data_IF_581079837813
#
_entry.id   IF_581079837813
#
_cell.length_a   1.000
_cell.length_b   1.000
_cell.length_c   1.000
_cell.angle_alpha   90.00
_cell.angle_beta   90.00
_cell.angle_gamma   90.00
#
_symmetry.space_group_name_H-M   'P 1'
#
loop_
_entity.id
_entity.type
_entity.pdbx_description
1 polymer ?
#
# COMPACT_ATOMS: atom_id res chain seq x y z
N UNK A 1 9.58 40.12 28.26
CA UNK A 1 8.95 39.14 28.96
C UNK A 1 8.24 38.33 27.62
N UNK A 2 8.44 36.83 27.50
CA UNK A 2 9.13 36.01 27.74
C UNK A 2 10.37 35.75 26.39
N UNK A 3 11.20 35.66 26.80
CA UNK A 3 12.69 35.18 25.99
C UNK A 3 12.47 33.65 26.70
N UNK A 4 12.79 32.71 25.78
CA UNK A 4 13.50 31.40 25.92
C UNK A 4 15.04 31.39 25.39
N UNK A 5 15.23 31.27 26.20
CA UNK A 5 17.40 30.87 25.77
C UNK A 5 16.79 29.35 25.93
N UNK A 6 17.47 29.02 25.07
CA UNK A 6 18.29 27.68 24.83
C UNK A 6 19.56 28.06 25.20
N UNK A 7 20.48 27.98 26.01
CA UNK A 7 22.13 28.32 25.97
C UNK A 7 22.54 26.76 25.13
N UNK A 8 23.82 26.93 24.30
CA UNK A 8 24.12 25.88 23.26
C UNK A 8 24.85 24.31 24.38
N UNK A 9 24.59 23.31 23.70
CA UNK A 9 25.83 22.12 23.59
C UNK A 9 25.42 21.06 22.32
N UNK A 10 25.97 21.76 21.13
CA UNK A 10 26.09 21.06 20.07
C UNK A 10 26.33 21.83 18.55
N UNK A 11 27.66 22.02 18.97
CA UNK A 11 28.36 22.34 17.61
C UNK A 11 29.56 22.16 18.05
N UNK A 12 30.35 20.89 17.36
CA UNK A 12 31.36 20.47 17.58
C UNK A 12 31.09 19.03 16.32
N UNK A 13 31.12 19.25 15.70
CA UNK A 13 32.04 18.14 14.56
C UNK A 13 31.84 18.65 13.16
N UNK A 14 32.43 19.75 13.06
CA UNK A 14 32.65 20.46 11.33
C UNK A 14 33.97 20.91 11.49
N UNK A 15 35.18 20.37 11.53
CA UNK A 15 35.97 21.05 11.36
C UNK A 15 37.99 19.87 11.13
N UNK A 16 37.80 19.15 10.14
CA UNK A 16 38.78 18.76 9.59
C UNK A 16 39.41 18.34 8.47
N UNK A 17 40.07 18.86 7.78
CA UNK A 17 40.73 18.80 6.17
C UNK A 17 39.70 19.44 5.06
N UNK A 18 40.64 20.89 5.20
CA UNK A 18 40.35 21.31 3.85
C UNK A 18 41.78 22.66 3.61
N UNK A 19 42.96 21.57 3.23
CA UNK A 19 43.99 22.56 2.84
C UNK A 19 44.86 21.67 2.14
N UNK A 20 45.02 21.71 0.76
CA UNK A 20 46.07 22.70 0.04
C UNK A 20 45.80 22.56 -1.44
N UNK A 21 46.02 23.45 -2.35
CA UNK A 21 45.70 23.33 -3.51
C UNK A 21 47.08 24.40 -4.32
N UNK A 22 47.91 23.66 -5.01
CA UNK A 22 48.91 24.33 -5.48
C UNK A 22 50.35 23.27 -6.77
N UNK A 23 49.86 23.18 -7.33
CA UNK A 23 51.32 23.20 -8.74
C UNK A 23 52.25 22.44 -9.03
N UNK A 24 52.40 22.06 -10.11
CA UNK A 24 53.15 21.00 -10.90
C UNK A 24 53.34 20.79 -11.56
N UNK A 25 54.12 20.34 -12.46
CA UNK A 25 54.18 19.75 -14.21
C UNK A 25 54.87 18.18 -13.97
N UNK A 26 55.08 17.57 -15.31
CA UNK A 26 55.65 16.64 -16.10
C UNK A 26 55.51 14.96 -15.74
N UNK A 27 55.46 14.41 -16.62
CA UNK A 27 55.72 13.43 -16.98
C UNK A 27 54.62 12.47 -17.72
N UNK A 28 55.23 11.73 -19.19
CA UNK A 28 54.62 11.31 -19.97
C UNK A 28 55.11 9.58 -20.35
N UNK A 29 54.41 8.68 -21.18
CA UNK A 29 54.01 7.14 -20.80
C UNK A 29 54.96 6.23 -20.79
N UNK A 30 54.52 4.77 -19.73
CA UNK A 30 55.06 3.58 -19.98
C UNK A 30 53.88 2.48 -19.59
N UNK A 31 53.96 1.59 -20.26
CA UNK A 31 53.14 0.05 -20.78
C UNK A 31 52.66 -0.59 -19.42
N UNK A 32 51.50 -1.25 -19.36
CA UNK A 32 50.71 -2.05 -18.06
C UNK A 32 51.28 -3.48 -18.13
N UNK A 33 51.62 -4.05 -16.75
CA UNK A 33 51.47 -5.60 -16.96
C UNK A 33 50.13 -6.29 -16.49
N UNK A 34 50.16 -7.24 -17.29
CA UNK A 34 48.90 -8.22 -17.52
C UNK A 34 47.84 -8.89 -16.95
N UNK A 35 46.81 -8.78 -17.70
CA UNK A 35 45.36 -9.53 -17.11
C UNK A 35 45.68 -11.30 -16.05
N UNK A 36 44.95 -11.30 -15.07
CA UNK A 36 44.41 -12.33 -14.24
C UNK A 36 43.10 -12.28 -13.91
N UNK A 37 42.10 -12.82 -14.23
CA UNK A 37 40.47 -13.88 -13.81
C UNK A 37 39.63 -12.81 -13.80
N UNK A 38 38.79 -12.95 -15.06
CA UNK A 38 37.11 -12.30 -14.86
C UNK A 38 36.55 -13.42 -14.34
N UNK A 39 36.32 -12.71 -12.85
CA UNK A 39 34.98 -13.12 -12.21
C UNK A 39 33.65 -12.44 -12.85
N UNK A 40 32.48 -13.47 -12.82
CA UNK A 40 31.35 -13.33 -12.88
C UNK A 40 30.77 -12.10 -12.60
N UNK A 41 30.73 -10.65 -13.19
CA UNK A 41 30.42 -9.44 -13.15
C UNK A 41 29.05 -8.81 -13.38
N UNK A 42 28.01 -8.80 -12.93
CA UNK A 42 26.71 -8.37 -13.52
C UNK A 42 27.00 -6.65 -13.88
N UNK A 43 26.00 -5.67 -14.95
CA UNK A 43 25.91 -4.80 -15.07
C UNK A 43 25.64 -3.83 -14.40
N UNK A 44 26.94 -3.28 -13.66
CA UNK A 44 27.16 -1.93 -12.98
C UNK A 44 27.99 -1.22 -13.42
N UNK A 45 27.75 0.44 -13.05
CA UNK A 45 28.77 1.39 -13.30
C UNK A 45 29.38 1.14 -12.21
N UNK A 46 31.10 1.17 -12.72
CA UNK A 46 32.12 1.12 -12.06
C UNK A 46 32.15 1.77 -10.44
N UNK A 47 31.75 1.08 -9.55
CA UNK A 47 32.04 1.53 -8.18
C UNK A 47 30.69 1.31 -7.53
N UNK A 48 29.47 0.47 -8.54
CA UNK A 48 28.53 0.78 -7.85
C UNK A 48 28.23 -0.97 -7.04
N UNK A 49 27.73 -1.27 -5.81
CA UNK A 49 27.59 -2.09 -4.95
C UNK A 49 25.89 -2.10 -5.05
N UNK A 50 25.00 -3.52 -5.18
CA UNK A 50 23.95 -3.13 -5.11
C UNK A 50 23.84 -3.58 -3.46
N UNK A 51 22.84 -2.79 -3.17
CA UNK A 51 22.43 -2.52 -1.78
C UNK A 51 22.29 -4.16 -1.15
N UNK A 52 22.61 -4.96 -0.75
CA UNK A 52 22.39 -6.13 0.06
C UNK A 52 22.62 -5.62 1.41
N UNK A 53 21.37 -6.27 2.24
CA UNK A 53 20.76 -6.23 3.42
C UNK A 53 21.38 -6.28 4.46
N UNK A 54 22.57 -7.58 3.95
CA UNK A 54 23.39 -8.20 4.77
C UNK A 54 24.51 -7.87 4.75
N UNK A 55 25.07 -6.95 4.00
CA UNK A 55 26.32 -5.83 3.82
C UNK A 55 25.92 -4.77 5.05
N UNK A 56 24.80 -4.58 5.60
CA UNK A 56 24.91 -3.73 6.53
C UNK A 56 23.70 -4.19 8.29
N UNK A 57 24.20 -5.19 7.71
CA UNK A 57 24.09 -6.14 8.86
C UNK A 57 22.23 -6.56 9.17
N UNK A 58 21.70 -6.43 8.06
CA UNK A 58 20.30 -6.78 8.26
C UNK A 58 20.05 -8.15 7.43
N UNK A 59 19.18 -8.31 7.98
CA UNK A 59 18.69 -10.49 7.01
C UNK A 59 18.66 -10.19 5.76
N UNK A 60 18.34 -11.04 5.04
CA UNK A 60 18.53 -11.35 3.59
C UNK A 60 16.76 -11.28 2.78
N UNK A 61 16.27 -11.37 3.89
CA UNK A 61 14.59 -10.93 3.96
C UNK A 61 14.04 -9.84 4.16
N UNK A 62 15.20 -8.51 4.55
CA UNK A 62 14.89 -7.66 5.07
C UNK A 62 13.65 -6.57 4.48
N UNK A 63 12.85 -6.37 4.53
CA UNK A 63 11.20 -5.48 4.23
C UNK A 63 11.63 -4.28 4.49
N UNK A 64 11.01 -3.39 3.93
CA UNK A 64 10.85 -1.58 4.32
C UNK A 64 9.80 -1.49 5.70
N UNK A 65 8.98 -1.94 5.46
CA UNK A 65 7.62 -2.25 6.34
C UNK A 65 8.37 -3.44 7.78
N UNK A 66 8.39 -2.50 8.61
CA UNK A 66 8.40 -2.86 9.93
C UNK A 66 7.91 -4.17 10.49
N UNK A 67 8.41 -5.57 10.41
CA UNK A 67 7.45 -6.98 10.82
C UNK A 67 6.42 -6.18 11.58
N UNK A 68 5.01 -7.18 11.50
CA UNK A 68 3.86 -6.21 12.40
C UNK A 68 4.17 -6.74 13.87
N UNK A 69 4.96 -7.62 14.16
CA UNK A 69 5.03 -8.22 15.64
C UNK A 69 6.66 -7.27 16.52
N UNK A 70 7.43 -7.15 15.51
CA UNK A 70 8.47 -6.21 15.65
C UNK A 70 7.70 -4.81 16.07
N UNK A 71 7.07 -4.11 14.60
CA UNK A 71 6.36 -2.36 15.06
C UNK A 71 5.81 -2.53 16.11
N UNK A 72 4.92 -3.12 16.57
CA UNK A 72 3.92 -3.23 18.08
C UNK A 72 5.29 -3.52 19.21
N UNK A 73 5.72 -4.59 19.34
CA UNK A 73 7.02 -4.32 20.25
C UNK A 73 7.36 -3.04 20.42
N UNK A 74 7.94 -2.20 19.04
CA UNK A 74 9.10 -0.91 19.55
C UNK A 74 7.67 0.59 19.72
N UNK A 75 6.57 0.04 19.59
CA UNK A 75 5.51 0.83 20.24
C UNK A 75 4.89 0.84 21.58
N UNK A 76 5.08 -0.13 21.92
CA UNK A 76 4.84 -0.45 23.28
C UNK A 76 5.19 0.78 24.07
N UNK A 77 6.17 1.70 24.59
CA UNK A 77 6.58 2.67 24.85
C UNK A 77 5.48 3.59 24.75
N UNK A 78 4.39 3.87 23.96
CA UNK A 78 3.17 4.83 23.48
C UNK A 78 1.97 4.42 23.78
N UNK A 79 1.89 3.08 23.94
CA UNK A 79 0.61 2.47 24.95
C UNK A 79 0.81 3.20 26.56
N UNK A 80 0.20 3.75 26.49
CA UNK A 80 -0.22 4.20 28.43
C UNK A 80 -0.42 2.90 29.48
N UNK A 81 -0.17 2.23 30.61
CA UNK A 81 -0.27 1.23 30.75
C UNK A 81 -1.76 1.40 31.14
N UNK A 82 -1.96 0.28 30.19
CA UNK A 82 -3.29 -0.30 30.58
C UNK A 82 -3.34 -1.37 31.19
N UNK A 83 -3.46 -0.95 32.71
CA UNK A 83 -3.51 -1.79 34.10
C UNK A 83 -3.85 -3.28 34.04
N UNK A 84 -2.57 -3.98 33.81
CA UNK A 84 -3.18 -5.88 33.64
C UNK A 84 -3.88 -6.74 35.12
N UNK A 85 -4.92 -6.18 34.87
CA UNK A 85 -6.25 -6.92 35.50
C UNK A 85 -7.24 -7.41 35.22
N UNK A 86 -7.74 -9.24 35.38
CA UNK A 86 -9.07 -9.61 34.69
C UNK A 86 -10.00 -9.13 35.51
N UNK A 87 -10.88 -8.41 35.02
CA UNK A 87 -12.23 -7.46 35.14
C UNK A 87 -12.21 -6.55 35.80
N UNK A 88 -12.37 -5.23 34.91
CA UNK A 88 -13.31 -4.18 34.79
C UNK A 88 -13.31 -3.00 33.59
N UNK A 89 -14.16 -3.01 32.87
CA UNK A 89 -14.03 -1.79 32.07
C UNK A 89 -14.60 -0.87 33.43
N UNK A 90 -13.85 -0.26 33.77
CA UNK A 90 -13.99 1.03 34.54
C UNK A 90 -12.70 1.59 34.52
N UNK A 91 -13.29 3.05 34.18
CA UNK A 91 -12.55 4.32 33.93
C UNK A 91 -11.38 4.61 35.53
N UNK A 92 -10.29 4.50 34.81
CA UNK A 92 -9.76 5.87 35.79
C UNK A 92 -7.66 5.93 35.03
N UNK A 93 -7.33 6.59 34.77
CA UNK A 93 -6.14 7.37 35.18
C UNK A 93 -4.86 7.06 34.49
N UNK A 94 -5.13 8.66 33.68
CA UNK A 94 -3.47 8.79 33.40
C UNK A 94 -3.27 10.59 32.60
N UNK A 95 -2.70 10.83 33.45
CA UNK A 95 -2.66 12.74 33.82
C UNK A 95 -1.93 13.85 32.84
N UNK A 96 -2.53 13.16 31.36
CA UNK A 96 -2.58 14.22 30.22
C UNK A 96 -3.66 14.59 29.13
N UNK A 97 -4.47 15.10 29.72
CA UNK A 97 -5.75 15.52 28.99
C UNK A 97 -6.73 15.37 29.91
N UNK A 98 -8.05 15.86 29.89
CA UNK A 98 -9.41 15.74 30.47
C UNK A 98 -9.52 14.31 29.43
N UNK A 99 -10.19 13.36 29.55
CA UNK A 99 -10.51 11.98 28.82
C UNK A 99 -12.00 12.53 28.48
N UNK A 100 -12.06 13.55 27.14
CA UNK A 100 -13.25 13.67 26.49
C UNK A 100 -14.38 12.65 26.71
N UNK A 101 -15.73 12.23 27.06
CA UNK A 101 -16.66 11.13 26.46
C UNK A 101 -16.60 10.99 24.81
N UNK A 102 -16.68 9.38 24.55
CA UNK A 102 -16.53 9.76 23.11
C UNK A 102 -15.98 8.58 22.51
N UNK A 103 -16.03 8.42 21.46
CA UNK A 103 -15.23 7.00 20.53
C UNK A 103 -13.93 7.31 20.32
N UNK A 104 -12.98 6.16 20.90
CA UNK A 104 -11.55 6.79 20.52
C UNK A 104 -10.98 5.31 19.93
N UNK A 105 -9.98 5.41 18.77
CA UNK A 105 -9.47 4.76 18.02
C UNK A 105 -8.04 4.85 18.50
N UNK A 106 -7.10 3.98 19.35
CA UNK A 106 -5.55 4.45 18.95
C UNK A 106 -4.28 3.84 18.74
N UNK A 107 -3.38 3.44 18.81
CA UNK A 107 -2.46 2.83 17.67
C UNK A 107 -3.44 1.56 17.68
N UNK A 108 -3.05 1.00 16.44
CA UNK A 108 -3.27 -0.68 15.97
C UNK A 108 -4.13 -0.90 14.55
N UNK A 109 -4.97 0.34 14.28
CA UNK A 109 -5.98 -0.15 13.23
C UNK A 109 -5.26 1.53 12.00
N UNK A 110 -6.63 1.11 10.78
CA UNK A 110 -5.91 1.94 9.53
C UNK A 110 -5.82 3.80 10.08
N UNK A 111 -6.32 4.21 10.89
CA UNK A 111 -6.78 5.58 11.56
C UNK A 111 -6.76 5.89 13.07
N UNK A 112 -5.79 6.50 13.25
CA UNK A 112 -6.72 7.24 14.54
C UNK A 112 -8.30 7.73 15.03
N UNK A 113 -8.85 7.98 15.91
CA UNK A 113 -10.54 8.18 16.08
C UNK A 113 -10.12 9.12 17.67
N UNK A 114 -10.29 10.47 17.43
CA UNK A 114 -9.92 11.41 18.43
C UNK A 114 -10.91 12.40 18.88
N UNK A 115 -11.62 12.11 19.91
CA UNK A 115 -12.82 12.73 20.18
C UNK A 115 -12.32 14.48 20.49
N UNK A 116 -12.72 15.73 20.04
CA UNK A 116 -12.72 16.88 19.98
C UNK A 116 -13.61 17.32 20.77
N UNK A 117 -12.68 18.84 21.79
CA UNK A 117 -13.47 19.51 22.51
C UNK A 117 -14.74 20.00 22.07
N UNK A 118 -14.53 20.30 20.82
CA UNK A 118 -15.73 21.02 20.33
C UNK A 118 -17.03 20.04 20.20
N UNK A 119 -17.86 20.08 20.78
CA UNK A 119 -19.26 19.21 20.81
C UNK A 119 -19.48 18.36 19.42
N UNK A 120 -19.52 16.87 19.96
CA UNK A 120 -19.68 15.78 18.97
C UNK A 120 -18.77 15.49 18.19
N UNK A 121 -17.54 16.10 17.78
CA UNK A 121 -16.81 16.45 16.79
C UNK A 121 -15.55 15.54 17.02
N UNK A 122 -14.91 14.21 16.14
CA UNK A 122 -14.08 13.10 16.08
C UNK A 122 -13.14 13.77 15.48
N UNK A 123 -11.98 14.05 15.31
CA UNK A 123 -10.55 14.52 14.41
C UNK A 123 -10.26 13.05 13.96
N UNK A 124 -10.19 12.32 12.92
CA UNK A 124 -9.78 10.99 12.03
C UNK A 124 -8.21 11.46 11.42
N UNK A 125 -7.36 11.25 11.78
CA UNK A 125 -6.37 11.24 11.06
C UNK A 125 -5.41 9.88 10.87
N UNK A 126 -4.67 9.62 9.48
CA UNK A 126 -3.57 8.58 8.98
C UNK A 126 -2.44 9.33 8.85
N UNK A 127 -1.37 8.37 8.73
CA UNK A 127 -0.15 8.78 7.69
C UNK A 127 0.17 7.40 7.41
N UNK A 128 0.67 7.76 5.99
CA UNK A 128 1.48 6.58 5.63
C UNK A 128 2.13 6.88 4.58
N UNK A 129 3.69 6.66 3.95
CA UNK A 129 4.62 6.42 3.36
C UNK A 129 5.45 5.29 2.89
N UNK A 130 5.86 5.06 1.47
CA UNK A 130 7.01 4.39 0.93
C UNK A 130 7.63 4.79 0.13
N UNK A 131 8.31 3.93 -0.59
CA UNK A 131 9.26 3.66 -1.69
C UNK A 131 8.52 3.64 -3.12
N UNK A 132 9.09 5.03 -4.37
CA UNK A 132 8.57 4.47 -5.58
C UNK A 132 8.59 2.81 -6.07
N UNK A 133 7.97 2.31 -6.05
CA UNK A 133 7.45 0.86 -7.20
C UNK A 133 7.20 1.08 -8.64
N UNK A 134 6.72 2.08 -8.99
CA UNK A 134 6.52 2.23 -10.56
C UNK A 134 7.57 3.40 -11.06
N UNK A 135 7.85 3.10 -12.28
CA UNK A 135 9.16 3.89 -13.35
C UNK A 135 8.07 5.57 -13.42
N UNK A 136 6.75 5.64 -13.78
CA UNK A 136 6.34 6.48 -14.12
C UNK A 136 5.69 7.20 -12.56
N UNK A 137 6.42 8.55 -12.61
CA UNK A 137 6.49 9.61 -11.72
C UNK A 137 5.28 10.22 -11.40
N UNK A 138 4.45 10.99 -12.14
CA UNK A 138 2.67 11.32 -11.89
C UNK A 138 1.89 9.87 -11.41
N UNK A 139 2.01 8.37 -12.20
CA UNK A 139 1.37 7.31 -11.27
C UNK A 139 2.11 7.35 -10.35
N UNK A 140 3.31 6.93 -10.13
CA UNK A 140 3.62 6.87 -8.63
C UNK A 140 3.26 8.25 -6.98
N UNK A 141 2.98 9.24 -7.99
CA UNK A 141 2.33 10.34 -7.11
C UNK A 141 0.83 10.06 -6.64
N UNK A 142 0.74 9.42 -7.97
CA UNK A 142 -1.27 9.11 -7.86
C UNK A 142 -1.58 8.24 -6.57
N UNK A 143 -0.96 6.77 -6.52
CA UNK A 143 -0.23 5.60 -5.83
C UNK A 143 -0.15 6.18 -4.39
N UNK A 144 0.54 7.17 -4.46
CA UNK A 144 1.08 7.57 -2.99
C UNK A 144 -0.37 8.26 -2.12
N UNK A 145 -0.79 9.15 -3.00
CA UNK A 145 -2.05 9.76 -2.29
C UNK A 145 -2.81 9.17 -2.04
N UNK A 146 -3.38 7.80 -3.38
CA UNK A 146 -4.56 7.31 -2.92
C UNK A 146 -4.19 6.28 -1.63
N UNK A 147 -2.85 5.59 -1.00
CA UNK A 147 -2.75 4.88 -0.50
C UNK A 147 -2.47 5.90 0.94
N UNK A 148 -2.37 6.98 1.00
CA UNK A 148 -2.47 7.61 2.27
C UNK A 148 -4.07 8.13 2.66
N UNK A 149 -5.19 8.32 1.37
CA UNK A 149 -6.16 8.36 1.52
C UNK A 149 -6.99 7.04 2.07
N UNK A 150 -6.52 5.70 1.98
CA UNK A 150 -6.77 4.56 1.99
C UNK A 150 -7.57 4.44 3.31
N UNK A 151 -6.53 4.56 4.39
CA UNK A 151 -7.02 4.52 5.98
C UNK A 151 -8.14 5.03 6.12
N UNK A 152 -8.38 6.69 5.91
CA UNK A 152 -9.78 6.99 5.97
C UNK A 152 -10.92 6.46 5.15
N UNK A 153 -10.24 6.04 4.12
CA UNK A 153 -11.82 4.80 3.53
C UNK A 153 -12.52 4.00 3.82
N UNK A 154 -10.99 3.27 4.87
CA UNK A 154 -11.75 2.18 5.61
C UNK A 154 -12.47 2.37 7.07
N UNK A 155 -12.34 3.43 7.43
CA UNK A 155 -13.24 4.01 7.99
C UNK A 155 -14.16 4.12 8.11
N UNK A 156 -14.91 4.16 6.30
CA UNK A 156 -16.00 4.50 5.83
C UNK A 156 -16.02 6.49 5.55
N UNK A 157 -15.04 6.84 5.65
CA UNK A 157 -15.12 8.51 5.33
C UNK A 157 -15.11 8.66 4.18
N UNK A 158 -16.05 9.82 3.62
CA UNK A 158 -15.82 9.92 2.16
C UNK A 158 -14.85 11.47 1.89
N UNK A 159 -14.87 11.91 2.62
CA UNK A 159 -14.45 13.08 2.90
C UNK A 159 -13.05 13.15 3.45
N UNK A 160 -12.31 14.47 3.16
CA UNK A 160 -11.07 14.54 3.69
C UNK A 160 -11.00 16.13 3.73
N UNK A 161 -11.31 16.62 4.50
CA UNK A 161 -10.57 18.10 5.22
C UNK A 161 -9.28 18.53 4.64
N UNK A 162 -8.06 17.90 4.54
CA UNK A 162 -6.99 18.41 4.42
C UNK A 162 -5.59 17.27 4.22
N UNK A 163 -5.08 17.30 3.13
CA UNK A 163 -3.80 16.60 3.32
C UNK A 163 -2.46 17.46 3.23
N UNK A 164 -1.60 16.91 4.00
CA UNK A 164 0.23 17.77 4.04
C UNK A 164 1.05 15.79 3.16
N UNK A 165 1.36 16.59 2.39
CA UNK A 165 2.68 15.63 0.95
C UNK A 165 3.51 15.59 2.07
N UNK A 166 4.50 14.49 2.49
CA UNK A 166 5.28 13.94 2.61
C UNK A 166 6.10 13.70 1.50
N UNK A 167 7.83 13.69 1.43
CA UNK A 167 8.70 14.12 0.07
C UNK A 167 9.90 13.78 0.89
N UNK A 168 10.36 12.89 0.44
CA UNK A 168 11.94 13.06 0.00
C UNK A 168 12.74 12.47 -1.07
N UNK A 169 13.73 13.62 -1.78
CA UNK A 169 13.94 13.51 -2.87
C UNK A 169 15.77 12.71 -3.13
N UNK A 170 16.20 11.66 -3.68
CA UNK A 170 16.92 10.82 -3.69
C UNK A 170 18.51 12.21 -3.71
N UNK A 171 19.53 11.89 -3.12
CA UNK A 171 21.32 12.63 -2.96
C UNK A 171 21.52 11.87 -4.10
N UNK A 172 21.13 10.46 -5.10
CA UNK A 172 21.94 10.20 -6.24
C UNK A 172 21.47 10.60 -7.57
N UNK A 173 20.32 11.11 -7.00
CA UNK A 173 19.33 11.86 -8.59
C UNK A 173 20.03 13.56 -8.61
N UNK A 174 20.74 13.37 -9.94
CA UNK A 174 20.62 14.63 -10.41
C UNK A 174 19.95 15.69 -10.61
N UNK A 175 20.30 17.12 -10.62
CA UNK A 175 19.41 18.30 -11.01
C UNK A 175 18.24 18.46 -11.86
N UNK A 176 18.60 17.88 -12.74
CA UNK A 176 17.85 18.31 -13.90
C UNK A 176 16.93 16.98 -13.62
N UNK A 177 17.40 15.32 -13.49
CA UNK A 177 16.16 14.49 -13.18
C UNK A 177 15.40 15.08 -12.33
N UNK A 178 15.45 15.51 -11.25
CA UNK A 178 15.00 16.01 -9.75
C UNK A 178 13.55 16.94 -10.40
N UNK A 179 14.03 18.32 -11.00
CA UNK A 179 13.48 19.11 -11.74
C UNK A 179 12.44 18.43 -12.74
N UNK A 180 12.95 17.53 -13.04
CA UNK A 180 11.37 16.83 -14.28
C UNK A 180 10.79 15.84 -13.46
N UNK A 181 11.42 14.93 -12.85
CA UNK A 181 10.54 14.02 -11.86
C UNK A 181 9.92 14.51 -10.52
N UNK A 182 10.08 15.19 -10.05
CA UNK A 182 9.50 16.09 -8.65
C UNK A 182 8.08 16.57 -9.42
N UNK A 183 8.28 17.31 -10.15
CA UNK A 183 6.78 17.75 -10.63
C UNK A 183 5.75 17.05 -10.95
N UNK A 184 6.12 16.10 -11.56
CA UNK A 184 5.21 14.87 -11.96
C UNK A 184 4.38 13.88 -11.23
N UNK A 185 5.22 13.60 -10.03
CA UNK A 185 5.00 13.29 -8.95
C UNK A 185 4.02 13.75 -8.44
N UNK A 186 4.81 15.19 -7.85
CA UNK A 186 4.22 16.13 -6.81
C UNK A 186 2.24 16.64 -7.78
N UNK A 187 2.21 16.89 -9.08
CA UNK A 187 1.17 16.76 -10.01
C UNK A 187 -0.20 15.47 -9.94
N UNK A 188 0.82 14.16 -9.71
CA UNK A 188 0.24 13.32 -9.49
C UNK A 188 -0.75 13.04 -8.25
N UNK A 189 0.01 13.30 -7.56
CA UNK A 189 -0.19 13.27 -6.23
C UNK A 189 -1.76 14.23 -6.05
N UNK A 190 -1.45 15.65 -6.30
CA UNK A 190 -2.55 16.74 -6.13
C UNK A 190 -3.71 16.04 -6.90
N UNK A 191 -3.45 15.48 -8.70
CA UNK A 191 -4.54 15.72 -9.15
C UNK A 191 -5.48 13.87 -8.42
N UNK A 192 -4.89 13.62 -7.56
CA UNK A 192 -5.54 11.67 -6.88
C UNK A 192 -5.87 12.59 -5.62
N UNK A 193 -5.56 13.75 -5.07
CA UNK A 193 -6.10 14.87 -3.59
C UNK A 193 -7.51 15.15 -4.46
N UNK A 194 -7.31 15.72 -5.57
CA UNK A 194 -8.75 16.16 -5.99
C UNK A 194 -9.59 15.58 -6.71
N UNK A 195 -9.39 14.57 -6.88
CA UNK A 195 -10.10 13.54 -7.60
C UNK A 195 -10.91 12.94 -6.05
N UNK A 196 -9.74 12.96 -4.84
CA UNK A 196 -10.51 12.57 -3.87
C UNK A 196 -11.52 13.40 -2.77
N UNK A 197 -11.48 14.82 -3.69
CA UNK A 197 -12.76 15.57 -2.94
C UNK A 197 -11.74 16.55 -1.91
N UNK A 198 -10.37 16.84 -1.88
CA UNK A 198 -9.64 17.47 -0.56
C UNK A 198 -8.56 18.15 -1.66
N UNK A 199 -7.54 18.68 -0.72
CA UNK A 199 -6.83 19.29 -1.55
C UNK A 199 -5.08 19.54 -0.83
N UNK A 200 -3.77 19.36 -0.97
CA UNK A 200 -2.63 19.18 -0.79
C UNK A 200 -2.33 20.96 -0.03
N UNK A 201 -2.20 21.12 1.06
CA UNK A 201 -2.40 22.50 1.51
C UNK A 201 -0.90 22.87 2.23
N UNK A 202 -0.08 21.99 2.65
CA UNK A 202 1.48 21.78 2.83
C UNK A 202 2.11 20.66 2.84
N UNK A 203 2.84 20.57 3.46
CA UNK A 203 3.93 18.98 3.67
C UNK A 203 5.31 19.83 3.91
N UNK A 204 6.62 18.72 4.09
CA UNK A 204 7.65 18.63 4.14
C UNK A 204 8.78 17.82 3.15
N UNK A 205 9.33 18.88 2.29
CA UNK A 205 10.61 17.85 1.48
C UNK A 205 12.07 18.06 2.07
N UNK A 206 12.79 16.82 2.15
CA UNK A 206 14.03 16.70 2.13
C UNK A 206 14.65 15.99 1.21
N UNK A 207 16.05 16.17 1.54
CA UNK A 207 17.20 15.14 0.97
C UNK A 207 17.19 14.07 1.35
N UNK A 208 17.09 12.56 0.82
CA UNK A 208 17.63 11.30 1.92
C UNK A 208 17.89 10.43 1.02
N UNK A 209 18.68 9.51 0.79
CA UNK A 209 19.55 9.01 0.06
C UNK A 209 18.50 8.01 -0.65
N UNK A 210 17.22 8.07 0.10
CA UNK A 210 15.80 7.40 -1.21
C UNK A 210 15.17 8.67 -1.41
N UNK A 211 13.97 7.89 -2.49
CA UNK A 211 13.12 8.84 -2.97
C UNK A 211 11.73 8.27 -1.64
N UNK A 212 11.36 9.01 -1.05
CA UNK A 212 10.15 8.87 0.03
C UNK A 212 8.95 9.45 -0.21
N UNK A 213 7.73 8.76 -0.80
CA UNK A 213 6.45 9.80 -1.05
C UNK A 213 5.36 9.14 -0.12
N UNK A 214 4.48 9.68 0.35
CA UNK A 214 3.24 9.95 1.18
C UNK A 214 2.81 11.36 1.55
N UNK A 215 2.30 10.99 2.87
CA UNK A 215 1.30 12.16 3.41
C UNK A 215 0.61 12.03 4.30
N UNK A 216 -0.38 12.76 4.97
CA UNK A 216 -0.94 12.93 5.79
C UNK A 216 -2.49 13.13 5.33
N UNK A 217 -3.64 12.91 5.56
CA UNK A 217 -5.20 12.89 5.48
C UNK A 217 -5.64 12.53 6.74
N UNK A 218 -6.46 13.94 6.85
CA UNK A 218 -7.11 14.55 7.96
C UNK A 218 -8.54 15.19 7.67
N UNK A 219 -9.55 14.72 8.43
CA UNK A 219 -11.23 14.78 8.83
C UNK A 219 -11.79 15.56 10.20
N UNK A 220 -12.31 16.22 10.38
CA UNK A 220 -13.39 16.46 11.60
C UNK A 220 -14.37 15.97 11.24
N UNK A 221 -15.28 14.51 11.74
CA UNK A 221 -16.25 14.25 11.61
C UNK A 221 -16.98 14.05 12.35
N UNK A 222 -18.80 13.72 12.56
CA UNK A 222 -19.64 13.59 13.21
C UNK A 222 -19.46 11.78 13.45
N UNK A 223 -19.99 11.63 14.22
CA UNK A 223 -20.23 10.08 14.94
C UNK A 223 -20.73 9.05 13.77
N UNK A 224 -21.33 9.39 13.04
CA UNK A 224 -22.35 8.82 11.91
C UNK A 224 -21.57 8.74 10.38
N UNK A 225 -20.52 9.48 10.74
CA UNK A 225 -20.08 9.72 9.29
C UNK A 225 -18.92 8.71 8.85
N UNK A 226 -18.01 7.97 9.87
CA UNK A 226 -17.41 6.82 10.08
C UNK A 226 -17.84 5.83 10.84
N UNK A 227 -17.33 4.65 10.16
CA UNK A 227 -17.88 2.97 10.48
C UNK A 227 -16.70 2.54 11.69
N UNK A 228 -16.88 2.47 12.91
CA UNK A 228 -15.79 1.94 13.84
C UNK A 228 -15.41 0.26 13.25
N UNK A 229 -14.36 0.16 13.32
CA UNK A 229 -13.82 -1.35 13.07
C UNK A 229 -14.06 -2.16 13.77
N UNK A 230 -15.01 -2.57 14.78
CA UNK A 230 -15.20 -3.22 15.92
C UNK A 230 -16.86 -3.90 15.55
N UNK A 231 -17.54 -4.04 14.75
CA UNK A 231 -18.86 -4.40 14.47
C UNK A 231 -19.19 -5.70 14.43
N UNK A 232 -18.32 -6.04 13.59
CA UNK A 232 -18.22 -7.41 12.96
C UNK A 232 -19.20 -8.96 13.58
N UNK A 233 -20.42 -9.70 13.06
CA UNK A 233 -21.12 -10.47 13.59
C UNK A 233 -20.57 -11.78 12.85
N UNK A 234 -21.12 -13.15 13.61
CA UNK A 234 -21.06 -14.29 13.03
C UNK A 234 -22.37 -14.57 11.81
N UNK A 235 -22.02 -14.59 10.79
CA UNK A 235 -22.85 -14.69 9.48
C UNK A 235 -22.56 -13.68 8.49
N UNK A 236 -22.08 -13.06 8.85
CA UNK A 236 -21.16 -11.69 8.33
C UNK A 236 -20.50 -12.50 6.61
N UNK A 237 -20.50 -11.55 5.62
CA UNK A 237 -19.14 -12.22 4.71
C UNK A 237 -18.50 -11.12 4.27
N UNK A 238 -16.71 -11.41 3.91
CA UNK A 238 -16.19 -11.01 4.28
C UNK A 238 -15.62 -10.29 2.48
N UNK A 239 -16.06 -9.05 2.18
CA UNK A 239 -15.65 -8.70 0.38
C UNK A 239 -14.25 -7.79 0.82
N UNK A 240 -13.97 -8.46 -0.81
CA UNK A 240 -12.56 -7.14 -0.99
C UNK A 240 -12.73 -6.93 -2.11
N UNK A 241 -12.37 -5.22 -2.29
CA UNK A 241 -12.65 -4.04 -3.27
C UNK A 241 -11.09 -4.24 -4.46
N UNK A 242 -10.09 -4.56 -4.62
CA UNK A 242 -8.84 -4.61 -5.71
C UNK A 242 -8.46 -6.08 -5.40
N UNK A 243 -8.03 -6.49 -6.56
CA UNK A 243 -7.42 -7.28 -6.52
C UNK A 243 -6.08 -7.77 -5.93
N UNK A 244 -5.64 -9.01 -5.69
CA UNK A 244 -4.13 -9.12 -4.67
C UNK A 244 -3.04 -9.40 -5.63
N UNK A 245 -1.85 -9.08 -5.18
CA UNK A 245 -0.47 -9.65 -6.52
C UNK A 245 0.29 -8.05 -6.98
N UNK A 246 -0.31 -7.28 -6.25
CA UNK A 246 0.64 -5.69 -6.97
C UNK A 246 2.26 -6.01 -6.70
N UNK A 247 2.66 -6.35 -5.71
CA UNK A 247 3.71 -7.06 -5.30
C UNK A 247 4.74 -7.47 -6.45
N UNK A 248 3.51 -8.64 -6.82
CA UNK A 248 4.47 -9.81 -7.89
C UNK A 248 4.50 -9.26 -9.18
N UNK A 249 3.63 -8.07 -9.59
CA UNK A 249 3.39 -7.80 -10.78
C UNK A 249 4.48 -6.42 -10.89
N UNK A 250 4.58 -5.64 -9.95
CA UNK A 250 5.93 -4.80 -10.02
C UNK A 250 7.38 -5.45 -10.20
N UNK A 251 7.54 -6.30 -9.30
CA UNK A 251 8.75 -7.17 -9.41
C UNK A 251 9.21 -7.92 -10.62
N UNK A 252 8.02 -8.50 -10.98
CA UNK A 252 7.65 -9.23 -12.55
C UNK A 252 8.42 -8.12 -13.46
N UNK A 253 7.82 -6.69 -13.40
CA UNK A 253 8.21 -5.62 -14.69
C UNK A 253 9.76 -5.61 -14.73
N UNK A 254 9.77 -5.37 -13.16
CA UNK A 254 11.29 -5.00 -13.11
C UNK A 254 12.29 -6.16 -12.98
N UNK A 255 11.79 -7.70 -13.45
CA UNK A 255 12.26 -8.19 -13.78
C UNK A 255 12.54 -8.29 -15.06
N UNK A 256 12.32 -7.81 -16.14
CA UNK A 256 12.15 -7.70 -17.63
C UNK A 256 13.51 -7.08 -18.05
N UNK A 257 14.31 -6.48 -17.27
CA UNK A 257 15.81 -5.88 -17.32
C UNK A 257 16.51 -6.86 -16.21
N UNK A 258 16.27 -7.61 -16.07
CA UNK A 258 17.46 -8.54 -14.69
C UNK A 258 17.46 -9.81 -15.39
N UNK A 259 18.41 -10.47 -16.22
CA UNK A 259 18.10 -11.52 -16.66
C UNK A 259 18.36 -12.73 -16.26
N UNK A 260 18.96 -13.20 -14.99
CA UNK A 260 19.10 -13.68 -14.07
C UNK A 260 17.70 -13.98 -13.59
N UNK A 261 16.63 -12.95 -13.54
CA UNK A 261 15.11 -12.93 -12.19
C UNK A 261 14.34 -13.41 -13.50
N UNK A 262 14.68 -12.78 -14.42
CA UNK A 262 13.25 -12.89 -15.74
C UNK A 262 14.03 -14.69 -16.31
N UNK A 263 14.61 -15.34 -15.96
CA UNK A 263 15.18 -16.58 -16.27
C UNK A 263 14.04 -17.44 -15.63
N UNK A 264 13.72 -17.15 -14.22
CA UNK A 264 12.99 -17.64 -13.35
C UNK A 264 11.64 -17.76 -13.40
N UNK A 265 11.30 -17.13 -14.13
CA UNK A 265 9.83 -16.94 -14.24
C UNK A 265 9.04 -16.87 -15.97
N UNK A 266 9.81 -17.12 -17.06
CA UNK A 266 10.06 -16.91 -18.64
C UNK A 266 9.31 -17.70 -18.88
N UNK A 267 9.28 -19.04 -17.91
CA UNK A 267 8.45 -20.73 -18.43
C UNK A 267 7.11 -20.41 -17.94
N UNK A 268 6.57 -19.32 -17.44
CA UNK A 268 5.22 -19.34 -17.13
C UNK A 268 4.92 -18.41 -17.59
N UNK A 269 5.25 -16.95 -18.01
CA UNK A 269 4.57 -15.91 -18.31
C UNK A 269 5.33 -15.19 -19.60
N UNK A 270 4.93 -14.74 -20.50
CA UNK A 270 5.37 -13.86 -21.40
C UNK A 270 5.67 -12.71 -21.01
N UNK A 271 6.28 -11.48 -21.56
CA UNK A 271 6.58 -9.96 -21.48
C UNK A 271 5.36 -9.35 -21.67
N UNK A 272 4.94 -9.60 -22.38
CA UNK A 272 3.14 -8.94 -22.73
C UNK A 272 2.13 -9.27 -21.55
N UNK A 273 2.23 -10.15 -21.05
CA UNK A 273 1.72 -10.21 -19.57
C UNK A 273 2.01 -9.98 -18.50
N UNK A 274 3.42 -10.30 -18.46
CA UNK A 274 3.67 -9.04 -17.45
C UNK A 274 3.34 -7.84 -17.50
N UNK A 275 3.56 -7.27 -18.83
CA UNK A 275 3.36 -5.51 -18.90
C UNK A 275 1.79 -5.31 -18.38
N UNK A 276 0.71 -6.01 -19.22
CA UNK A 276 -0.06 -6.28 -19.14
C UNK A 276 -0.81 -6.28 -17.38
N UNK A 277 -0.35 -7.38 -16.26
CA UNK A 277 -0.19 -7.21 -15.57
C UNK A 277 -0.09 -6.14 -14.36
N UNK A 278 0.75 -5.24 -15.11
CA UNK A 278 1.97 -4.08 -14.38
C UNK A 278 0.86 -3.06 -14.48
N UNK A 279 0.57 -2.62 -15.35
CA UNK A 279 -0.28 -2.02 -15.91
C UNK A 279 -1.94 -1.98 -15.22
N UNK A 280 -2.81 -2.97 -14.89
CA UNK A 280 -3.47 -3.23 -13.74
C UNK A 280 -2.74 -3.01 -12.73
N UNK A 281 -1.69 -3.76 -11.91
CA UNK A 281 -1.88 -3.23 -10.78
C UNK A 281 -1.42 -1.74 -10.59
N UNK A 282 -0.66 -1.09 -11.50
CA UNK A 282 -0.62 0.39 -11.27
C UNK A 282 -1.75 1.32 -11.61
N UNK A 283 -2.92 1.05 -12.27
CA UNK A 283 -4.24 1.54 -12.14
C UNK A 283 -4.73 1.11 -10.78
N UNK A 284 -5.14 -0.08 -10.69
CA UNK A 284 -5.69 -0.76 -8.87
C UNK A 284 -4.93 0.43 -8.31
N UNK A 285 -3.58 0.48 -7.87
CA UNK A 285 -2.87 1.00 -6.81
C UNK A 285 -3.53 2.77 -6.65
N UNK A 286 -3.45 2.89 -7.97
CA UNK A 286 -3.89 4.57 -7.91
C UNK A 286 -5.23 4.73 -7.79
N UNK A 287 -6.17 4.00 -8.08
CA UNK A 287 -7.73 3.99 -7.41
C UNK A 287 -8.04 4.22 -6.34
N UNK A 288 -8.96 5.18 -5.80
CA UNK A 288 -9.39 5.52 -4.68
C UNK A 288 -10.45 4.63 -3.82
N UNK A 289 -10.60 4.25 -2.83
CA UNK A 289 -11.24 3.43 -2.23
C UNK A 289 -12.66 4.27 -1.96
N UNK A 290 -12.03 5.37 -2.11
CA UNK A 290 -13.50 6.69 -1.83
C UNK A 290 -14.70 5.99 -2.13
N UNK A 291 -15.13 5.00 -3.71
CA UNK A 291 -16.44 4.15 -3.91
C UNK A 291 -16.99 3.46 -2.73
N UNK A 292 -15.99 2.51 -2.51
CA UNK A 292 -16.25 1.34 -1.32
C UNK A 292 -16.88 1.93 -0.28
N UNK A 293 -15.75 3.01 0.92
CA UNK A 293 -16.32 3.63 1.84
C UNK A 293 -17.51 4.47 1.53
N UNK A 294 -17.98 4.96 0.42
CA UNK A 294 -19.74 4.89 0.25
C UNK A 294 -20.50 4.19 0.34
N UNK A 295 -20.18 3.36 -0.14
CA UNK A 295 -20.88 2.02 -0.03
C UNK A 295 -21.14 1.13 0.97
N UNK A 296 -20.10 1.27 1.72
CA UNK A 296 -20.22 0.74 3.28
C UNK A 296 -21.32 1.66 4.08
N UNK A 297 -21.56 2.79 4.09
CA UNK A 297 -22.46 3.36 4.47
C UNK A 297 -24.43 2.69 4.48
N UNK A 298 -24.15 2.88 2.81
CA UNK A 298 -25.31 2.24 2.08
C UNK A 298 -25.93 0.86 1.91
N UNK A 299 -24.59 -0.23 2.11
CA UNK A 299 -24.80 -1.34 2.93
C UNK A 299 -24.34 -1.83 4.05
N UNK A 300 -24.65 -1.10 5.65
CA UNK A 300 -24.38 -1.42 6.27
C UNK A 300 -23.48 -2.25 6.68
N UNK A 301 -21.84 -2.02 6.43
CA UNK A 301 -20.86 -2.74 6.88
C UNK A 301 -20.57 -2.23 8.51
N UNK A 302 -20.54 -3.41 8.72
CA UNK A 302 -20.14 -3.79 10.16
C UNK A 302 -18.82 -3.46 10.39
N UNK A 303 -17.27 -3.82 9.88
CA UNK A 303 -16.15 -3.06 9.50
C UNK A 303 -15.42 -3.53 8.73
N UNK A 304 -14.66 -2.32 8.30
CA UNK A 304 -13.40 -2.78 7.38
C UNK A 304 -11.75 -2.41 7.66
N UNK A 305 -11.25 -2.96 7.15
CA UNK A 305 -9.79 -2.39 7.03
C UNK A 305 -9.46 -2.39 5.51
N UNK A 306 -8.32 -1.66 5.55
CA UNK A 306 -7.83 -1.84 3.86
C UNK A 306 -6.58 -2.70 4.08
N UNK A 307 -6.13 -3.22 2.59
CA UNK A 307 -5.02 -4.47 2.13
C UNK A 307 -3.40 -3.78 2.06
N UNK A 308 -2.89 -3.19 2.48
CA UNK A 308 -1.40 -2.81 1.97
C UNK A 308 -0.11 -3.87 2.59
N UNK A 309 0.91 -3.52 3.76
CA UNK A 309 1.79 -4.06 3.40
C UNK A 309 2.02 -5.29 4.24
N UNK A 310 1.04 -5.78 4.91
CA UNK A 310 0.87 -7.18 5.51
C UNK A 310 0.58 -8.29 4.24
N UNK A 311 -0.14 -7.56 3.62
CA UNK A 311 -1.11 -8.47 3.09
C UNK A 311 -2.68 -9.06 3.51
N UNK A 312 -2.87 -9.46 2.80
CA UNK A 312 -4.92 -10.00 3.16
C UNK A 312 -4.97 -10.37 4.58
N UNK A 313 -3.78 -11.98 4.93
CA UNK A 313 -3.72 -12.51 6.17
C UNK A 313 -3.70 -11.57 6.88
N UNK A 314 -3.09 -10.67 7.07
CA UNK A 314 -1.89 -9.80 7.70
C UNK A 314 -2.97 -9.08 8.57
N UNK A 315 -3.74 -8.00 7.71
CA UNK A 315 -4.81 -6.88 7.77
C UNK A 315 -6.17 -7.77 8.19
N UNK A 316 -6.25 -9.13 7.76
CA UNK A 316 -7.42 -9.13 7.93
C UNK A 316 -7.24 -10.27 9.92
N UNK A 317 -6.34 -10.58 10.08
CA UNK A 317 -5.95 -10.66 11.66
C UNK A 317 -6.31 -9.61 12.49
N UNK A 318 -5.74 -8.08 11.83
CA UNK A 318 -5.83 -6.82 12.75
C UNK A 318 -7.39 -6.52 13.30
N UNK A 319 -7.91 -6.83 11.96
CA UNK A 319 -9.42 -6.66 11.88
C UNK A 319 -9.88 -7.55 12.68
N UNK A 320 -9.80 -8.71 12.57
CA UNK A 320 -10.35 -10.02 13.83
C UNK A 320 -10.07 -9.69 14.86
N UNK A 321 -9.02 -9.28 15.36
CA UNK A 321 -8.51 -9.30 17.05
C UNK A 321 -9.20 -7.57 17.38
N UNK A 322 -9.62 -6.63 16.32
CA UNK A 322 -10.23 -5.56 16.69
C UNK A 322 -11.62 -5.45 17.21
N UNK A 323 -12.14 -6.97 17.04
CA UNK A 323 -13.60 -7.05 17.09
C UNK A 323 -14.07 -7.23 18.33
N UNK A 324 -14.92 -6.89 18.88
CA UNK A 324 -15.79 -7.04 19.83
C UNK A 324 -16.62 -7.78 20.47
N UNK A 325 -16.78 -8.76 18.79
CA UNK A 325 -17.88 -9.99 19.36
C UNK A 325 -16.61 -11.33 19.07
N UNK A 326 -17.29 -12.45 19.77
CA UNK A 326 -16.14 -13.56 19.44
C UNK A 326 -16.48 -13.86 17.75
N UNK A 327 -15.81 -13.33 17.13
CA UNK A 327 -15.71 -13.91 15.58
C UNK A 327 -14.26 -14.29 15.17
N UNK A 328 -14.29 -15.04 14.53
CA UNK A 328 -13.27 -15.75 13.29
C UNK A 328 -13.46 -15.29 12.04
N UNK A 329 -12.35 -14.85 11.26
CA UNK A 329 -12.60 -15.13 9.85
C UNK A 329 -11.58 -16.30 9.02
N UNK A 330 -12.99 -16.54 8.16
CA UNK A 330 -12.05 -17.68 6.83
C UNK A 330 -12.20 -17.41 5.18
N UNK A 331 -11.17 -16.75 4.75
CA UNK A 331 -11.03 -16.61 3.49
C UNK A 331 -10.86 -18.46 2.84
N UNK A 332 -11.53 -18.05 1.67
CA UNK A 332 -12.13 -18.92 0.84
C UNK A 332 -11.07 -18.98 -0.81
N UNK A 333 -11.31 -17.89 -0.93
CA UNK A 333 -11.50 -17.22 -2.24
C UNK A 333 -10.14 -15.81 -2.49
N UNK A 334 -9.33 -16.16 -3.59
CA UNK A 334 -8.31 -14.94 -3.43
C UNK A 334 -8.61 -14.86 -4.84
N UNK A 335 -8.87 -13.22 -5.23
CA UNK A 335 -9.02 -12.73 -6.14
C UNK A 335 -7.59 -11.81 -6.45
N UNK A 336 -6.81 -12.29 -7.49
CA UNK A 336 -5.29 -12.10 -7.93
C UNK A 336 -5.18 -12.06 -9.23
N UNK A 337 -4.77 -11.00 -9.39
CA UNK A 337 -4.51 -10.55 -10.84
C UNK A 337 -3.78 -11.33 -11.59
N UNK A 338 -4.26 -11.43 -12.80
CA UNK A 338 -4.10 -12.84 -13.54
C UNK A 338 -2.51 -13.26 -14.07
N UNK A 339 -2.11 -14.23 -13.87
CA UNK A 339 -0.48 -14.55 -14.12
C UNK A 339 0.16 -14.63 -12.31
N UNK A 340 0.00 -13.72 -11.69
CA UNK A 340 0.47 -13.16 -10.18
C UNK A 340 0.48 -14.70 -9.63
N UNK A 341 -0.65 -15.20 -9.71
CA UNK A 341 -0.41 -16.81 -8.74
C UNK A 341 0.37 -17.69 -9.55
N UNK A 342 1.06 -17.89 -10.78
CA UNK A 342 1.83 -18.43 -11.40
C UNK A 342 3.33 -18.14 -11.16
N UNK A 343 3.45 -17.16 -11.26
CA UNK A 343 4.75 -16.02 -11.58
C UNK A 343 5.02 -16.86 -9.65
N UNK A 344 4.43 -16.31 -8.68
CA UNK A 344 4.38 -16.72 -7.27
C UNK A 344 4.82 -18.59 -6.88
N UNK A 345 3.73 -19.00 -7.63
CA UNK A 345 4.47 -19.86 -7.47
C UNK A 345 6.10 -20.49 -8.00
N UNK A 346 6.06 -20.04 -9.14
CA UNK A 346 7.58 -20.78 -10.13
C UNK A 346 8.70 -20.44 -8.85
N UNK A 347 8.61 -18.80 -8.11
CA UNK A 347 9.46 -18.29 -7.34
C UNK A 347 9.41 -18.78 -6.17
N UNK A 348 8.41 -20.23 -5.56
CA UNK A 348 8.28 -20.96 -4.45
C UNK A 348 7.71 -19.24 -3.24
N UNK A 349 8.19 -19.68 -1.96
CA UNK A 349 8.09 -18.70 -1.22
C UNK A 349 8.15 -17.25 -0.72
N UNK A 350 8.96 -16.83 -2.41
CA UNK A 350 9.93 -15.22 -2.10
C UNK A 350 8.52 -14.42 -1.76
N UNK A 351 7.53 -14.52 -2.02
CA UNK A 351 6.09 -13.13 -2.52
C UNK A 351 4.90 -13.86 -0.93
N UNK A 352 4.40 -15.06 -1.07
CA UNK A 352 3.61 -15.63 -0.23
C UNK A 352 2.34 -15.24 -0.39
N UNK A 353 2.58 -15.20 -1.94
CA UNK A 353 0.76 -14.58 -2.10
C UNK A 353 -0.25 -15.44 -1.24
N UNK A 354 -0.07 -16.74 -2.09
CA UNK A 354 -1.48 -17.63 -1.65
C UNK A 354 -1.71 -18.01 -0.33
N UNK A 355 -0.27 -17.28 0.70
CA UNK A 355 -0.72 -17.65 2.25
C UNK A 355 -1.30 -16.09 2.47
N UNK A 356 -1.72 -14.98 1.68
CA UNK A 356 -1.95 -14.05 2.39
C UNK A 356 -1.38 -13.34 2.66
N UNK A 357 0.12 -13.44 2.66
CA UNK A 357 1.23 -12.53 3.32
C UNK A 357 1.66 -11.81 1.93
N UNK A 358 1.97 -11.54 0.99
CA UNK A 358 2.56 -10.88 -0.46
C UNK A 358 2.12 -9.70 0.69
N UNK A 359 3.17 -8.53 0.49
CA UNK A 359 2.63 -7.30 0.70
C UNK A 359 1.69 -6.56 -0.52
N UNK A 360 0.82 -5.62 0.20
CA UNK A 360 0.34 -5.22 -1.37
C UNK A 360 0.36 -3.40 -1.19
N UNK A 361 0.47 -2.57 -2.07
CA UNK A 361 0.16 -1.61 -1.69
C UNK A 361 -1.35 -0.36 -2.05
N UNK A 362 -1.49 0.42 -1.69
CA UNK A 362 -3.06 0.93 -1.74
C UNK A 362 -3.62 -0.20 -2.46
N UNK A 363 -4.24 -1.17 -1.85
CA UNK A 363 -4.73 -2.18 -2.03
C UNK A 363 -6.38 -2.14 -1.54
N UNK A 364 -7.08 -2.62 -1.81
CA UNK A 364 -8.84 -2.44 -1.90
C UNK A 364 -9.16 -2.71 0.12
N UNK A 365 -10.42 -2.25 0.36
CA UNK A 365 -10.88 -2.71 1.68
C UNK A 365 -11.43 -3.98 1.28
N UNK A 366 -10.54 -4.26 2.94
CA UNK A 366 -11.91 -5.83 3.13
C UNK A 366 -12.87 -5.65 4.21
N UNK A 367 -13.73 -5.77 3.55
CA UNK A 367 -15.20 -5.03 4.30
C UNK A 367 -16.16 -5.93 4.71
N UNK A 368 -16.31 -6.19 6.03
CA UNK A 368 -17.28 -7.13 6.87
C UNK A 368 -18.77 -6.47 6.63
N UNK A 369 -19.74 -7.46 5.95
CA UNK A 369 -20.52 -7.13 5.54
C UNK A 369 -22.03 -7.92 5.89
N UNK A 370 -23.03 -7.52 6.05
CA UNK A 370 -24.46 -8.54 6.19
C UNK A 370 -24.53 -9.40 4.66
N UNK A 371 -24.76 -10.64 4.78
CA UNK A 371 -24.93 -11.64 3.92
C UNK A 371 -25.39 -11.32 2.72
N UNK A 372 -27.06 -10.58 3.31
CA UNK A 372 -28.17 -10.21 2.24
C UNK A 372 -27.64 -8.69 1.34
N UNK A 373 -26.94 -8.14 2.44
CA UNK A 373 -26.25 -6.97 1.13
C UNK A 373 -25.26 -7.12 0.30
N UNK A 374 -24.22 -8.11 0.67
CA UNK A 374 -22.75 -8.21 0.35
C UNK A 374 -23.11 -8.45 -1.64
N UNK A 375 -23.89 -9.11 -2.12
CA UNK A 375 -24.32 -9.14 -3.41
C UNK A 375 -24.81 -7.74 -3.81
N UNK A 376 -25.12 -6.98 -3.42
CA UNK A 376 -25.63 -5.77 -4.06
C UNK A 376 -24.61 -5.02 -4.07
N UNK A 377 -23.85 -4.73 -2.39
CA UNK A 377 -22.55 -3.94 -2.87
C UNK A 377 -21.50 -4.30 -3.98
N UNK A 378 -21.39 -5.69 -4.38
CA UNK A 378 -20.96 -6.10 -5.16
C UNK A 378 -21.24 -6.02 -6.71
N UNK A 379 -22.52 -5.97 -6.66
CA UNK A 379 -22.75 -5.29 -7.97
C UNK A 379 -22.93 -3.95 -8.55
N UNK A 380 -23.48 -3.12 -7.42
CA UNK A 380 -23.23 -1.66 -7.22
C UNK A 380 -21.41 -1.13 -7.67
N UNK A 381 -20.30 -1.65 -6.95
CA UNK A 381 -19.33 -1.66 -7.01
C UNK A 381 -18.25 -2.02 -8.74
N UNK A 382 -19.43 -3.31 -9.17
CA UNK A 382 -18.86 -3.61 -10.21
C UNK A 382 -19.63 -2.49 -11.77
N UNK A 383 -20.74 -1.87 -11.33
CA UNK A 383 -21.58 -1.22 -12.13
C UNK A 383 -20.74 0.00 -12.08
N UNK A 384 -19.91 1.04 -11.12
CA UNK A 384 -19.39 2.08 -10.85
C UNK A 384 -18.45 2.45 -11.23
N UNK A 385 -17.20 1.15 -10.97
CA UNK A 385 -16.18 0.67 -11.91
C UNK A 385 -16.08 0.51 -13.63
N UNK A 386 -17.38 -0.16 -13.74
CA UNK A 386 -17.64 -0.27 -15.50
C UNK A 386 -17.63 1.22 -15.86
N UNK A 387 -18.44 1.86 -15.36
CA UNK A 387 -18.86 3.34 -16.03
C UNK A 387 -17.48 3.96 -16.16
N UNK A 388 -16.41 3.64 -14.94
CA UNK A 388 -14.82 4.44 -15.39
C UNK A 388 -13.90 3.77 -16.62
N UNK A 389 -14.17 2.25 -17.15
CA UNK A 389 -13.36 1.64 -18.16
C UNK A 389 -12.37 0.59 -17.24
N UNK A 390 -12.89 0.23 -15.57
CA UNK A 390 -12.70 -0.71 -14.72
C UNK A 390 -13.35 -2.15 -15.21
N UNK A 391 -12.13 -3.63 -15.13
CA UNK A 391 -13.18 -4.21 -15.92
C UNK A 391 -13.82 -5.66 -14.72
N UNK A 392 -13.30 -4.76 -13.40
CA UNK A 392 -13.30 -6.00 -12.39
C UNK A 392 -14.21 -5.12 -10.88
N UNK A 393 -14.86 -5.70 -10.28
CA UNK A 393 -15.62 -5.15 -9.22
C UNK A 393 -15.13 -5.65 -7.54
N UNK A 394 -16.04 -6.07 -6.86
CA UNK A 394 -15.72 -6.61 -5.69
C UNK A 394 -15.69 -8.09 -5.58
N UNK A 395 -15.14 -8.58 -4.52
CA UNK A 395 -15.68 -10.32 -4.63
C UNK A 395 -15.92 -10.48 -3.07
N UNK A 396 -17.01 -11.72 -3.03
CA UNK A 396 -16.94 -12.07 -1.64
C UNK A 396 -16.34 -12.86 -1.80
N UNK A 397 -14.99 -13.22 -0.46
CA UNK A 397 -13.95 -13.96 -0.37
C UNK A 397 -13.74 -15.04 0.97
N UNK A 398 -14.58 -14.65 1.46
CA UNK A 398 -14.98 -15.28 2.86
C UNK A 398 -16.15 -15.18 3.86
N UNK A 399 -16.09 -15.76 4.69
CA UNK A 399 -17.43 -15.74 5.62
C UNK A 399 -16.86 -15.38 6.98
N UNK A 400 -17.46 -14.87 8.05
CA UNK A 400 -17.46 -14.84 9.64
C UNK A 400 -18.25 -15.38 10.21
N UNK A 401 -17.38 -16.60 11.05
CA UNK A 401 -17.75 -17.40 11.58
C UNK A 401 -17.98 -16.94 13.12
N UNK A 402 -18.31 -18.02 14.37
CA UNK A 402 -18.52 -17.21 15.94
C UNK A 402 -17.07 -18.07 16.14
N UNK A 403 -15.94 -17.54 16.83
CA UNK A 403 -14.34 -17.83 16.87
C UNK A 403 -13.63 -16.89 17.22
N UNK A 404 -12.45 -17.22 17.35
CA UNK A 404 -11.42 -16.68 18.43
C UNK A 404 -10.65 -15.24 17.89
N UNK A 405 -11.18 -14.00 17.63
CA UNK A 405 -10.52 -12.83 16.64
C UNK A 405 -9.39 -13.41 16.00
N UNK A 406 -9.63 -14.44 15.31
CA UNK A 406 -8.28 -14.67 14.52
C UNK A 406 -8.84 -14.64 12.69
N UNK A 407 -8.12 -14.45 11.89
CA UNK A 407 -8.62 -14.90 10.30
C UNK A 407 -7.97 -16.41 9.94
N UNK A 408 -8.32 -16.57 8.82
CA UNK A 408 -7.58 -17.39 8.28
C UNK A 408 -8.01 -17.85 7.15
N UNK A 409 -6.94 -18.18 6.35
CA UNK A 409 -7.19 -18.93 4.85
C UNK A 409 -7.33 -20.50 4.93
N UNK A 410 -8.06 -20.62 4.09
CA UNK A 410 -8.43 -22.31 3.86
C UNK A 410 -6.97 -22.84 3.35
N UNK A 411 -6.80 -23.91 3.66
CA UNK A 411 -5.37 -24.50 3.34
C UNK A 411 -5.83 -24.83 1.45
N UNK A 412 -6.21 -24.87 0.55
CA UNK A 412 -6.70 -24.71 -1.09
C UNK A 412 -7.49 -23.57 -1.33
N UNK A 413 -7.27 -22.68 -0.93
CA UNK A 413 -8.05 -21.11 -1.87
C UNK A 413 -8.39 -21.57 -2.71
N UNK A 414 -9.78 -21.17 -3.04
CA UNK A 414 -10.02 -21.06 -5.16
C UNK A 414 -9.31 -19.72 -5.04
N UNK A 415 -8.30 -19.75 -6.40
CA UNK A 415 -7.79 -18.69 -6.89
C UNK A 415 -9.11 -17.83 -8.06
N UNK A 416 -8.99 -17.11 -8.09
CA UNK A 416 -10.11 -15.80 -8.48
C UNK A 416 -9.43 -15.30 -9.63
N UNK A 417 -8.57 -15.99 -10.79
CA UNK A 417 -8.10 -14.95 -11.51
C UNK A 417 -8.73 -13.97 -12.19
N UNK A 418 -7.68 -13.00 -12.22
CA UNK A 418 -8.46 -11.42 -12.40
C UNK A 418 -7.47 -10.80 -13.77
N UNK A 419 -8.33 -10.62 -14.61
CA UNK A 419 -7.49 -10.02 -15.82
C UNK A 419 -7.55 -8.75 -15.85
N UNK A 420 -6.55 -8.46 -16.93
CA UNK A 420 -5.89 -6.62 -16.86
C UNK A 420 -7.29 -6.23 -17.46
N UNK A 421 -7.38 -5.15 -16.97
CA UNK A 421 -8.36 -3.77 -18.19
C UNK A 421 -7.72 -4.22 -19.18
N UNK A 422 -8.63 -3.55 -20.41
CA UNK A 422 -8.87 -3.91 -21.75
C UNK A 422 -8.45 -5.69 -22.51
N UNK A 423 -7.98 -6.41 -21.55
CA UNK A 423 -7.63 -7.54 -22.62
C UNK A 423 -9.09 -8.24 -22.69
N UNK A 424 -10.18 -8.42 -22.11
CA UNK A 424 -11.70 -8.76 -22.64
C UNK A 424 -11.99 -7.84 -23.90
N UNK A 425 -11.70 -7.18 -24.40
CA UNK A 425 -11.89 -6.46 -25.68
C UNK A 425 -11.52 -7.37 -26.96
N UNK A 426 -10.51 -7.94 -26.70
CA UNK A 426 -10.00 -8.73 -28.13
C UNK A 426 -10.52 -10.20 -28.15
N UNK A 427 -11.29 -10.37 -27.05
CA UNK A 427 -11.86 -12.01 -27.12
C UNK A 427 -13.52 -11.43 -27.85
N UNK A 428 -14.15 -10.48 -28.06
CA UNK A 428 -15.61 -10.23 -28.24
C UNK A 428 -15.15 -9.89 -29.53
N UNK A 429 -14.60 -9.39 -30.23
CA UNK A 429 -14.42 -9.08 -31.68
C UNK A 429 -14.12 -10.12 -32.20
N UNK A 430 -13.25 -11.19 -31.94
CA UNK A 430 -12.99 -12.70 -32.32
C UNK A 430 -14.00 -13.67 -32.49
N UNK A 431 -15.33 -12.79 -32.17
CA UNK A 431 -16.71 -14.00 -32.00
C UNK A 431 -17.80 -12.89 -33.21
N UNK A 432 -17.43 -12.65 -33.37
CA UNK A 432 -18.89 -11.86 -34.64
C UNK A 432 -18.12 -11.82 -36.18
N UNK A 433 -16.95 -12.46 -36.47
CA UNK A 433 -17.05 -13.00 -37.78
C UNK A 433 -18.12 -13.63 -38.42
N UNK A 434 -18.91 -13.22 -38.92
CA UNK A 434 -20.05 -13.75 -39.29
C UNK A 434 -19.94 -14.26 -40.70
N UNK A 435 -19.82 -14.97 -41.96
CA UNK A 435 -19.40 -15.02 -43.30
C UNK A 435 -20.56 -14.54 -44.02
N UNK A 436 -19.78 -13.52 -45.11
CA UNK A 436 -20.40 -12.87 -46.11
C UNK A 436 -21.61 -13.61 -46.73
N UNK A 437 -22.52 -14.00 -46.81
CA UNK A 437 -23.08 -14.25 -48.11
C UNK A 437 -23.60 -13.98 -49.21
N UNK A 438 -22.45 -14.07 -50.18
CA UNK A 438 -22.51 -13.08 -51.85
C UNK A 438 -22.43 -14.98 -52.48
N UNK A 439 -23.15 -14.69 -53.52
CA UNK A 439 -23.11 -15.90 -54.57
C UNK A 439 -23.35 -17.29 -54.40
N UNK A 440 -24.92 -17.54 -54.86
CA UNK A 440 -24.93 -17.96 -55.95
C UNK A 440 -26.48 -17.65 -57.13
N UNK A 441 -26.17 -17.52 -57.63
CA UNK A 441 -27.37 -17.12 -58.94
C UNK A 441 -27.45 -18.98 -59.83
N UNK A 442 -28.24 -19.91 -59.71
CA UNK A 442 -28.56 -20.12 -60.54
C UNK A 442 -30.15 -21.08 -60.39
#
# INVERSE_FOLDING_TARGET
>A
MLRLCISGRAVRLASCFKTTLRAGMSGSPTPPPSAEAAGSGGCFPPGYKPFKPEDHGLERGFRCKVPQEVLLKLLAGLETDRGDGPGNAGDQGSEFGQQLPGPRLGIGMDSCVTSLRHGGLSLVQTTDFFYPLVEDPYMMGRIACANVLSDLYAMGITECDNMLMLLSLSQKMNEKDRERVTPLMIKGFRDAAEEGGTSVTGGQTVINPWIIVGGVASVVCQPNEFIMPDGTVPGDVLVLTKPLGTRVAVNAHQWLDQPEKWNRIKLVVTKEEVKEAYYEAMFSMATLNRTAASLMHKYQAHAATDVTGFGLLGHANNLAEQQKNEVAFVIHNLPIIAKMSAISKACGNLFNLLQGRSAETSGGLLVCLPREQAAKFCSEMKSLNSAQGASNGAWIIGIVEKGDRRARIIDKPRIIEVPPRGSQAANQENSTANPDPSSNLA
#
